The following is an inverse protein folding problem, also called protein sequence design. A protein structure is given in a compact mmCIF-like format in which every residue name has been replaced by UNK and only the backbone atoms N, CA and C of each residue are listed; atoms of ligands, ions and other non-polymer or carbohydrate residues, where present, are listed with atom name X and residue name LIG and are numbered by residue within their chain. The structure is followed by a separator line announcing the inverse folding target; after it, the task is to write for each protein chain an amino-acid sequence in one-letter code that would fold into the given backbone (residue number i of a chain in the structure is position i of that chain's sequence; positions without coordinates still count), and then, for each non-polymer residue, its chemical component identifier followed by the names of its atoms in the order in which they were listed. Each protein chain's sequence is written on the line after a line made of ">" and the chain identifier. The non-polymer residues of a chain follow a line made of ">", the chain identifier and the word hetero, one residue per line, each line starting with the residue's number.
data_IF_141971004445
#
_entry.id   IF_141971004445
#
_cell.length_a   1.000
_cell.length_b   1.000
_cell.length_c   1.000
_cell.angle_alpha   90.00
_cell.angle_beta   90.00
_cell.angle_gamma   90.00
#
_symmetry.space_group_name_H-M   'P 1'
#
loop_
_entity.id
_entity.type
_entity.pdbx_description
1 polymer ?
#
# COMPACT_ATOMS: atom_id res chain seq x y z
N UNK A 1 6.51 -4.20 -1.75
CA UNK A 1 7.34 -3.97 -0.97
C UNK A 1 7.51 -5.24 0.21
N UNK A 2 8.52 -5.26 0.96
CA UNK A 2 8.27 -6.89 1.81
C UNK A 2 8.64 -6.03 3.09
N UNK A 3 7.67 -6.60 3.73
CA UNK A 3 7.24 -5.95 5.42
C UNK A 3 7.62 -7.11 6.41
N UNK A 4 8.18 -6.80 7.31
CA UNK A 4 8.57 -7.77 8.40
C UNK A 4 7.90 -7.37 9.64
N UNK A 5 6.65 -8.30 10.00
CA UNK A 5 6.01 -8.15 11.29
C UNK A 5 6.39 -8.91 12.54
N UNK A 6 8.23 -8.90 12.80
CA UNK A 6 8.42 -10.24 13.66
C UNK A 6 7.74 -10.27 15.29
N UNK A 7 6.59 -9.59 15.83
CA UNK A 7 6.21 -9.60 16.91
C UNK A 7 4.93 -10.41 16.32
N UNK A 8 4.76 -10.82 15.80
CA UNK A 8 3.65 -11.38 15.40
C UNK A 8 3.37 -12.75 14.20
N UNK A 9 4.76 -13.12 14.19
CA UNK A 9 5.37 -13.86 12.65
C UNK A 9 4.90 -14.12 11.49
N UNK A 10 4.79 -12.71 10.78
CA UNK A 10 4.04 -12.48 9.58
C UNK A 10 4.60 -11.45 8.41
N UNK A 11 4.71 -11.64 7.26
CA UNK A 11 5.74 -11.09 6.49
C UNK A 11 4.33 -10.31 5.50
N UNK A 12 4.48 -9.91 5.32
CA UNK A 12 3.43 -8.95 4.36
C UNK A 12 4.12 -8.37 2.75
N UNK A 13 4.01 -9.13 1.86
CA UNK A 13 4.15 -8.92 0.99
C UNK A 13 3.53 -7.76 -0.12
N UNK A 14 3.65 -6.76 -0.38
CA UNK A 14 2.88 -5.88 -1.48
C UNK A 14 3.12 -5.89 -2.89
N UNK A 15 2.44 -6.08 -3.81
CA UNK A 15 2.82 -6.27 -5.39
C UNK A 15 1.72 -4.76 -5.62
N UNK A 16 2.26 -4.60 -6.75
CA UNK A 16 1.52 -3.66 -7.94
C UNK A 16 0.41 -4.46 -8.81
N UNK A 17 -0.81 -4.48 -8.42
CA UNK A 17 -1.96 -4.90 -9.57
C UNK A 17 -2.38 -3.55 -10.60
N UNK A 18 -2.71 -4.27 -11.59
CA UNK A 18 -3.42 -3.46 -12.61
C UNK A 18 -5.21 -3.53 -12.83
N UNK A 19 -5.78 -2.54 -12.80
CA UNK A 19 -6.98 -2.72 -12.89
C UNK A 19 -7.73 -2.98 -14.10
N UNK A 20 -8.43 -3.64 -14.04
CA UNK A 20 -9.17 -3.79 -15.44
C UNK A 20 -9.89 -3.53 -15.37
N UNK A 21 -10.23 -2.74 -17.01
CA UNK A 21 -11.47 -2.23 -17.30
C UNK A 21 -12.42 -0.82 -16.27
N UNK A 22 -11.34 -0.79 -15.25
CA UNK A 22 -11.73 0.47 -14.46
C UNK A 22 -12.68 -0.17 -13.55
N UNK A 23 -12.98 -1.31 -13.15
CA UNK A 23 -14.18 -2.33 -12.73
C UNK A 23 -13.55 -2.20 -11.34
N UNK A 24 -14.23 -1.64 -10.46
CA UNK A 24 -13.83 -1.76 -8.91
C UNK A 24 -15.04 -1.61 -8.10
N UNK A 25 -14.99 -2.30 -6.80
CA UNK A 25 -16.83 -2.13 -5.84
C UNK A 25 -16.32 -2.66 -4.50
N UNK A 26 -16.86 -2.64 -4.07
CA UNK A 26 -16.56 -3.46 -2.48
C UNK A 26 -17.78 -4.95 -2.09
N UNK A 27 -16.81 -5.77 -1.82
CA UNK A 27 -17.20 -6.91 -1.61
C UNK A 27 -17.91 -6.79 0.30
N UNK A 28 -18.16 -8.26 0.51
CA UNK A 28 -18.63 -8.09 1.71
C UNK A 28 -17.88 -8.09 3.05
N UNK A 29 -16.63 -7.71 2.88
CA UNK A 29 -15.50 -7.20 3.95
C UNK A 29 -15.08 -6.40 3.82
N UNK A 30 -16.03 -5.13 2.41
CA UNK A 30 -15.50 -4.25 2.57
C UNK A 30 -17.03 -3.31 2.53
N UNK A 31 -16.74 -2.00 3.54
CA UNK A 31 -18.25 -0.39 3.39
C UNK A 31 -18.12 0.50 2.22
N UNK A 32 -16.53 0.78 1.82
CA UNK A 32 -16.80 1.52 1.02
C UNK A 32 -15.35 1.61 0.06
N UNK A 33 -15.38 1.37 -1.64
CA UNK A 33 -13.97 1.82 -1.75
C UNK A 33 -14.12 3.23 -3.39
N UNK A 34 -13.17 3.48 -3.44
CA UNK A 34 -12.85 4.45 -4.21
C UNK A 34 -11.13 4.52 -4.53
N UNK A 35 -11.06 5.22 -5.58
CA UNK A 35 -9.61 5.43 -6.09
C UNK A 35 -9.37 6.70 -6.17
N UNK A 36 -7.98 7.14 -4.96
CA UNK A 36 -7.24 7.77 -5.28
C UNK A 36 -6.62 8.69 -5.75
N UNK A 37 -6.26 10.07 -6.23
CA UNK A 37 -4.90 10.84 -6.19
C UNK A 37 -4.04 10.42 -4.97
N UNK A 38 -2.83 11.20 -5.08
CA UNK A 38 -1.89 10.81 -4.24
C UNK A 38 -2.20 11.51 -2.84
N UNK A 39 -2.19 13.07 -3.35
CA UNK A 39 -2.47 14.04 -2.36
C UNK A 39 -4.23 13.79 -1.43
N UNK A 40 -4.95 13.19 -1.82
CA UNK A 40 -6.48 12.47 -1.42
C UNK A 40 -6.41 10.84 -0.94
N UNK A 41 -5.24 10.62 -0.67
CA UNK A 41 -5.04 9.65 0.45
C UNK A 41 -5.35 10.12 1.77
N UNK A 42 -6.02 9.36 2.73
CA UNK A 42 -6.43 9.88 4.07
C UNK A 42 -5.03 9.52 5.16
N UNK A 43 -4.11 9.41 4.84
CA UNK A 43 -2.74 9.18 5.42
C UNK A 43 -3.00 8.85 7.06
N UNK A 44 -3.89 9.49 7.90
CA UNK A 44 -3.81 9.82 9.38
C UNK A 44 -4.70 8.67 9.48
N UNK A 45 -5.57 8.11 8.76
CA UNK A 45 -6.68 7.45 9.03
C UNK A 45 -6.71 6.15 8.34
N UNK A 46 -4.82 6.11 7.74
CA UNK A 46 -4.75 4.11 7.54
C UNK A 46 -4.52 3.66 8.63
N UNK A 47 -5.32 2.24 8.59
CA UNK A 47 -5.15 1.33 9.52
C UNK A 47 -3.27 0.65 10.03
N UNK A 48 -2.28 0.57 8.71
CA UNK A 48 -1.34 -0.39 8.75
C UNK A 48 -0.26 0.35 7.97
N UNK A 49 0.72 0.56 9.33
CA UNK A 49 1.86 1.01 8.44
C UNK A 49 2.60 0.14 7.56
N UNK A 50 2.70 -0.52 7.56
CA UNK A 50 3.41 -1.33 5.82
C UNK A 50 2.64 -1.07 4.68
N UNK A 51 1.30 -0.73 4.68
CA UNK A 51 0.28 -0.48 3.28
C UNK A 51 1.02 1.62 3.66
N UNK A 52 1.09 2.13 4.59
CA UNK A 52 1.75 3.57 4.44
C UNK A 52 2.70 3.50 4.06
N UNK A 53 4.02 2.92 4.26
CA UNK A 53 5.31 2.59 3.75
C UNK A 53 5.30 2.27 2.40
N UNK A 54 4.66 0.92 2.31
CA UNK A 54 4.58 0.63 0.74
C UNK A 54 4.44 1.62 -0.35
N UNK A 55 3.16 2.42 0.05
CA UNK A 55 2.75 3.15 -0.66
C UNK A 55 3.40 4.78 -0.91
N UNK A 56 4.12 5.01 0.18
CA UNK A 56 4.52 6.00 0.27
C UNK A 56 6.52 5.65 -0.62
N UNK A 57 6.57 4.75 -0.57
CA UNK A 57 7.60 4.45 -1.43
C UNK A 57 7.59 4.52 -2.78
N UNK A 58 6.52 3.73 -3.29
CA UNK A 58 6.13 3.64 -4.25
C UNK A 58 5.76 4.56 -5.59
N UNK A 59 5.12 6.22 -4.21
CA UNK A 59 5.19 7.01 -4.90
C UNK A 59 6.34 8.14 -5.33
N UNK A 60 7.15 7.72 -4.25
CA UNK A 60 8.74 8.91 -4.32
C UNK A 60 9.55 7.72 -5.21
N UNK A 61 9.32 6.72 -5.96
CA UNK A 61 10.07 5.99 -6.47
C UNK A 61 9.30 6.35 -8.36
N UNK A 62 7.61 6.29 -8.04
CA UNK A 62 7.35 6.61 -9.10
C UNK A 62 8.10 8.08 -9.83
N UNK A 63 8.00 9.08 -8.47
CA UNK A 63 8.63 10.78 -9.47
C UNK A 63 9.94 10.43 -9.77
N UNK A 64 10.88 9.54 -8.87
CA UNK A 64 12.12 9.57 -9.78
C UNK A 64 12.00 8.75 -10.81
N UNK A 65 11.05 8.13 -11.14
CA UNK A 65 11.13 7.49 -12.58
C UNK A 65 11.83 6.14 -12.57
N UNK A 66 12.29 5.40 -11.15
CA UNK A 66 12.61 4.56 -10.49
C UNK A 66 11.33 3.08 -10.43
N UNK A 67 11.45 2.03 -10.28
CA UNK A 67 10.75 0.75 -9.87
C UNK A 67 11.61 -0.26 -9.02
N UNK A 68 11.65 -0.14 -7.47
CA UNK A 68 12.47 -1.44 -7.03
C UNK A 68 11.61 -2.10 -5.82
N UNK A 69 12.49 -2.94 -5.52
CA UNK A 69 11.76 -3.54 -4.21
C UNK A 69 12.37 -2.96 -2.68
N UNK A 70 11.32 -1.94 -2.20
CA UNK A 70 11.45 -1.98 -1.10
C UNK A 70 11.49 -2.75 0.78
N UNK A 71 12.48 -3.15 1.53
CA UNK A 71 12.31 -4.32 2.58
C UNK A 71 12.18 -2.65 3.94
N UNK A 72 11.37 -3.45 4.55
CA UNK A 72 11.08 -2.76 6.36
C UNK A 72 10.58 -3.94 7.48
N UNK A 73 10.41 -3.45 8.35
CA UNK A 73 9.96 -4.30 9.57
C UNK A 73 9.29 -3.30 10.33
N UNK A 74 8.34 -3.47 11.21
CA UNK A 74 7.75 -2.93 12.10
C UNK A 74 8.67 -2.75 13.93
N UNK A 75 8.51 -1.81 14.39
CA UNK A 75 7.93 -0.76 14.06
C UNK A 75 9.25 0.12 12.90
N UNK A 76 8.31 1.15 12.10
CA UNK A 76 8.79 1.67 11.28
C UNK A 76 10.19 2.40 11.61
#
# INVERSE_FOLDING_TARGET
>A
AIFNLHRINQVYIHFLGHLLDGQFGVGEESLESRLFHEKEIPWPEMAFESSIFTLRTYFADRQAGVLKVHLSKYPL
#
